data_IF_491058775022
#
_entry.id   IF_491058775022
#
_cell.length_a   1.000
_cell.length_b   1.000
_cell.length_c   1.000
_cell.angle_alpha   90.00
_cell.angle_beta   90.00
_cell.angle_gamma   90.00
#
_symmetry.space_group_name_H-M   'P 1'
#
loop_
_entity.id
_entity.type
_entity.pdbx_description
1 polymer ?
#
# COMPACT_ATOMS: atom_id res chain seq x y z
N UNK A 1 8.13 -15.85 -3.22
CA UNK A 1 8.80 -14.89 -2.65
C UNK A 1 10.22 -15.37 -2.31
N UNK A 2 11.36 -14.37 -2.40
CA UNK A 2 12.95 -15.04 -1.54
C UNK A 2 12.38 -14.71 -0.24
N UNK A 3 13.45 -15.42 0.29
CA UNK A 3 13.59 -15.54 1.83
C UNK A 3 15.11 -14.78 2.00
N UNK A 4 15.53 -14.51 3.45
CA UNK A 4 16.56 -13.83 4.08
C UNK A 4 17.21 -15.14 4.90
N UNK A 5 17.80 -15.91 3.33
CA UNK A 5 18.34 -16.88 3.94
C UNK A 5 20.12 -16.83 4.51
N UNK A 6 20.61 -15.65 3.86
CA UNK A 6 21.69 -15.53 3.73
C UNK A 6 22.34 -13.77 4.43
N UNK A 7 20.96 -13.57 4.28
CA UNK A 7 20.69 -11.87 4.87
C UNK A 7 19.48 -11.37 5.11
N UNK A 8 19.51 -10.29 5.71
CA UNK A 8 18.44 -9.57 5.59
C UNK A 8 18.15 -9.14 4.04
N UNK A 9 16.81 -9.12 3.63
CA UNK A 9 16.72 -8.70 2.03
C UNK A 9 15.93 -7.50 2.86
N UNK A 10 15.96 -6.51 1.55
CA UNK A 10 15.28 -4.80 1.66
C UNK A 10 14.07 -4.85 0.63
N UNK A 11 12.79 -4.08 1.41
CA UNK A 11 12.00 -3.44 0.03
C UNK A 11 11.44 -2.42 0.58
N UNK A 12 10.35 -2.21 0.28
CA UNK A 12 9.58 -0.95 0.72
C UNK A 12 7.85 -1.35 0.45
N UNK A 13 6.87 -0.43 0.89
CA UNK A 13 5.61 -0.30 0.23
C UNK A 13 4.89 -0.66 -0.95
N UNK A 14 5.36 0.81 -1.93
CA UNK A 14 4.90 0.87 -3.24
C UNK A 14 5.48 2.38 -3.53
N UNK A 15 4.43 2.97 -3.52
CA UNK A 15 4.30 4.23 -4.30
C UNK A 15 5.91 4.73 -3.93
N UNK A 16 6.20 5.75 -4.43
CA UNK A 16 7.58 6.58 -4.54
C UNK A 16 7.48 7.61 -5.18
N UNK A 17 8.59 9.14 -4.66
CA UNK A 17 7.97 10.14 -5.07
C UNK A 17 8.35 10.34 -6.68
N UNK A 18 7.01 11.16 -7.41
CA UNK A 18 6.95 10.65 -8.46
C UNK A 18 7.88 12.31 -9.00
N UNK A 19 8.75 11.89 -10.30
CA UNK A 19 9.55 12.95 -10.59
C UNK A 19 8.53 14.06 -11.76
N UNK A 20 8.70 15.11 -11.57
CA UNK A 20 8.04 16.52 -11.36
C UNK A 20 7.46 16.55 -12.92
N UNK A 21 8.26 15.78 -13.89
CA UNK A 21 7.70 15.80 -15.36
C UNK A 21 6.72 15.06 -15.30
N UNK A 22 6.29 13.37 -14.98
CA UNK A 22 4.77 13.01 -14.74
C UNK A 22 3.86 14.23 -13.99
N UNK A 23 3.96 14.23 -12.96
CA UNK A 23 3.03 15.26 -11.90
C UNK A 23 2.52 16.53 -13.06
N UNK A 24 3.81 16.97 -14.30
CA UNK A 24 2.78 17.88 -14.82
C UNK A 24 1.69 17.38 -15.98
N UNK A 25 2.25 16.09 -16.68
CA UNK A 25 1.28 15.36 -17.50
C UNK A 25 -0.14 14.90 -16.96
N UNK A 26 0.14 14.80 -15.38
CA UNK A 26 -1.52 14.42 -14.78
C UNK A 26 -2.23 15.77 -14.64
N UNK A 27 -1.88 17.13 -14.35
CA UNK A 27 -1.80 18.25 -13.89
C UNK A 27 -2.34 18.66 -15.44
N UNK A 28 -2.01 18.30 -16.51
CA UNK A 28 -2.27 18.94 -17.78
C UNK A 28 -3.50 17.91 -18.20
N UNK A 29 -3.24 17.13 -18.09
CA UNK A 29 -4.83 16.07 -17.80
C UNK A 29 -6.13 16.57 -17.39
N UNK A 30 -5.74 16.69 -16.17
CA UNK A 30 -6.64 17.10 -15.38
C UNK A 30 -7.56 18.43 -15.44
N UNK A 31 -6.59 19.17 -15.77
CA UNK A 31 -7.15 20.38 -16.84
C UNK A 31 -7.60 20.70 -18.49
N UNK A 32 -8.03 19.39 -18.83
CA UNK A 32 -8.11 19.46 -19.64
C UNK A 32 -7.30 19.57 -21.39
N UNK A 33 -5.97 19.82 -20.76
CA UNK A 33 -5.25 19.90 -21.70
C UNK A 33 -4.17 19.18 -21.85
N UNK A 34 -4.18 17.21 -22.48
CA UNK A 34 -3.44 16.16 -21.99
C UNK A 34 -2.48 16.51 -23.17
N UNK A 35 -1.25 15.71 -22.57
CA UNK A 35 -0.02 15.45 -23.37
C UNK A 35 -0.19 14.64 -24.34
N UNK A 36 0.74 14.62 -25.25
CA UNK A 36 0.64 13.82 -26.46
C UNK A 36 0.68 12.50 -26.28
N UNK A 37 0.18 11.51 -26.63
CA UNK A 37 -0.28 9.82 -25.75
C UNK A 37 1.39 9.29 -25.68
N UNK A 38 1.93 9.17 -27.18
CA UNK A 38 3.50 8.35 -27.34
C UNK A 38 4.49 9.58 -26.15
N UNK A 39 3.95 10.88 -26.30
CA UNK A 39 5.19 11.09 -25.14
C UNK A 39 4.67 11.04 -23.76
N UNK A 40 3.55 10.82 -23.47
CA UNK A 40 3.21 11.08 -21.98
C UNK A 40 4.28 9.04 -21.79
N UNK A 41 3.59 8.00 -23.01
CA UNK A 41 4.15 6.51 -22.49
C UNK A 41 5.83 6.69 -22.47
N UNK A 42 6.63 7.33 -23.30
CA UNK A 42 7.77 7.46 -23.31
C UNK A 42 8.11 8.24 -21.94
N UNK A 43 8.18 9.06 -21.18
CA UNK A 43 7.83 9.74 -20.21
C UNK A 43 8.16 8.88 -19.05
N UNK A 44 6.63 8.54 -18.96
CA UNK A 44 6.33 6.92 -18.05
C UNK A 44 7.27 5.82 -18.07
N UNK A 45 7.98 5.19 -19.32
CA UNK A 45 8.94 4.22 -19.33
C UNK A 45 9.95 4.58 -18.91
N UNK A 46 10.66 5.38 -19.36
CA UNK A 46 11.50 6.53 -18.68
C UNK A 46 11.47 6.35 -17.35
N UNK A 47 11.07 6.93 -16.51
CA UNK A 47 10.52 7.29 -15.24
C UNK A 47 10.78 5.89 -14.47
N UNK A 48 9.73 4.79 -15.15
CA UNK A 48 9.99 3.39 -14.25
C UNK A 48 11.30 2.93 -14.41
N UNK A 49 11.64 2.94 -15.77
CA UNK A 49 13.48 2.34 -15.42
C UNK A 49 14.26 2.90 -14.85
N UNK A 50 14.13 4.36 -14.35
CA UNK A 50 15.09 5.06 -13.61
C UNK A 50 14.67 4.55 -12.01
N UNK A 51 13.39 4.80 -11.59
CA UNK A 51 13.07 4.49 -10.14
C UNK A 51 13.37 2.76 -9.96
N UNK A 52 13.63 2.20 -10.84
CA UNK A 52 13.90 0.62 -10.55
C UNK A 52 15.27 0.17 -10.44
N UNK A 53 16.18 1.34 -11.41
CA UNK A 53 17.41 1.45 -11.13
C UNK A 53 18.02 2.15 -9.63
N UNK A 54 17.11 3.04 -9.28
CA UNK A 54 17.24 3.94 -8.28
C UNK A 54 17.53 2.85 -6.77
N UNK A 55 16.21 1.72 -6.80
CA UNK A 55 15.76 1.26 -5.75
C UNK A 55 17.06 0.28 -5.77
N UNK A 56 17.52 -0.09 -6.90
CA UNK A 56 18.59 -1.48 -6.50
C UNK A 56 19.95 -0.92 -6.00
N UNK A 57 20.17 1.01 -6.73
CA UNK A 57 21.79 1.63 -6.30
C UNK A 57 21.62 1.72 -4.50
N UNK A 58 20.01 1.67 -4.37
CA UNK A 58 20.15 2.28 -2.72
C UNK A 58 20.03 0.76 -2.27
N UNK A 59 20.36 -0.25 -2.48
CA UNK A 59 20.17 -1.63 -2.23
C UNK A 59 18.92 -2.08 -1.58
N UNK A 60 18.03 -2.22 -2.33
CA UNK A 60 16.33 -2.18 -1.83
C UNK A 60 16.44 -3.80 -3.28
N UNK A 61 16.34 -4.96 -2.64
CA UNK A 61 16.25 -6.28 -3.17
C UNK A 61 14.85 -6.71 -4.19
N UNK A 62 13.67 -6.59 -3.49
CA UNK A 62 12.46 -6.63 -3.95
C UNK A 62 11.79 -5.20 -4.20
N UNK A 63 11.81 -4.87 -5.53
CA UNK A 63 11.80 -3.57 -6.43
C UNK A 63 10.15 -3.32 -6.82
N UNK A 64 10.19 -2.43 -7.16
CA UNK A 64 8.54 -1.98 -8.24
C UNK A 64 8.30 -0.78 -8.89
N UNK A 65 7.81 -0.09 -9.41
CA UNK A 65 7.28 0.82 -10.45
C UNK A 65 7.18 2.54 -10.16
N UNK A 66 7.45 2.33 -8.75
CA UNK A 66 6.84 3.10 -7.62
C UNK A 66 5.45 3.84 -8.04
N UNK A 67 4.49 3.10 -8.17
CA UNK A 67 3.19 3.35 -8.75
C UNK A 67 2.89 4.63 -9.71
N UNK A 68 4.11 4.80 -10.71
CA UNK A 68 4.29 6.05 -11.30
C UNK A 68 3.29 6.64 -12.10
N UNK A 69 2.11 5.19 -12.91
CA UNK A 69 1.54 5.37 -13.56
C UNK A 69 -0.15 5.45 -12.71
N UNK A 70 0.15 5.62 -11.72
CA UNK A 70 -1.25 5.60 -10.97
C UNK A 70 -1.62 6.76 -10.31
N UNK A 71 -2.76 7.42 -10.59
CA UNK A 71 -2.62 8.55 -9.80
C UNK A 71 -2.95 8.94 -8.59
N UNK A 72 -3.70 7.76 -7.89
CA UNK A 72 -3.73 7.34 -6.70
C UNK A 72 -5.00 6.27 -6.23
N UNK A 73 -4.73 6.05 -4.59
CA UNK A 73 -5.34 4.76 -4.33
C UNK A 73 -6.97 4.74 -4.62
N UNK A 74 -7.59 5.89 -4.39
CA UNK A 74 -8.97 6.20 -4.35
C UNK A 74 -9.46 6.09 -5.64
N UNK A 75 -8.69 7.12 -6.53
CA UNK A 75 -8.93 6.63 -8.28
C UNK A 75 -8.46 5.42 -8.95
N UNK A 76 -8.21 4.37 -8.26
CA UNK A 76 -7.59 3.36 -8.79
C UNK A 76 -8.68 2.38 -9.24
N UNK A 77 -9.77 2.49 -8.13
CA UNK A 77 -11.22 1.66 -8.42
C UNK A 77 -11.93 1.90 -9.84
N UNK A 78 -11.97 3.56 -9.66
CA UNK A 78 -12.67 3.97 -11.14
C UNK A 78 -11.97 4.09 -12.21
N UNK A 79 -10.73 4.03 -12.65
CA UNK A 79 -10.28 3.72 -14.01
C UNK A 79 -10.41 2.03 -14.16
N UNK A 80 -9.99 0.96 -13.10
CA UNK A 80 -10.29 -0.34 -13.28
C UNK A 80 -10.94 -1.27 -13.21
N UNK A 81 -12.81 -0.19 -12.84
CA UNK A 81 -13.73 -1.25 -12.50
C UNK A 81 -14.97 -0.74 -13.40
N UNK A 82 -15.41 -1.47 -14.08
CA UNK A 82 -16.85 -1.20 -14.87
C UNK A 82 -18.26 -1.28 -13.53
N UNK A 83 -19.12 -0.68 -14.30
CA UNK A 83 -20.33 -0.56 -13.27
C UNK A 83 -20.47 0.29 -11.92
N UNK A 84 -19.89 1.75 -12.59
CA UNK A 84 -19.42 2.60 -11.47
C UNK A 84 -19.86 3.87 -12.29
N UNK A 85 -20.59 4.60 -11.51
CA UNK A 85 -20.95 5.79 -11.73
C UNK A 85 -21.02 6.94 -11.08
N UNK A 86 -20.54 8.25 -11.59
CA UNK A 86 -19.98 9.16 -10.51
C UNK A 86 -21.22 9.92 -9.82
N UNK A 87 -21.57 10.20 -8.53
CA UNK A 87 -22.80 10.56 -8.07
C UNK A 87 -23.05 12.35 -8.27
N UNK A 88 -21.72 12.66 -8.86
CA UNK A 88 -21.46 14.40 -8.99
C UNK A 88 -21.69 14.87 -7.75
N UNK A 89 -21.55 14.20 -6.28
CA UNK A 89 -20.90 14.90 -5.37
C UNK A 89 -19.04 14.61 -5.04
N UNK A 90 -18.17 14.85 -4.10
CA UNK A 90 -16.92 14.74 -3.50
C UNK A 90 -16.75 13.30 -2.40
N UNK A 91 -15.95 12.94 -2.81
CA UNK A 91 -15.67 11.90 -1.76
C UNK A 91 -15.35 12.47 -0.72
N UNK A 92 -15.62 12.53 0.32
CA UNK A 92 -15.23 12.80 2.05
C UNK A 92 -13.94 12.46 2.22
N UNK A 93 -13.32 13.37 3.19
CA UNK A 93 -12.14 12.81 3.73
C UNK A 93 -11.60 11.26 4.31
N UNK A 94 -11.33 10.84 4.19
CA UNK A 94 -10.82 9.62 5.61
C UNK A 94 -11.26 9.89 6.50
N UNK A 95 -10.27 11.05 7.53
CA UNK A 95 -10.38 11.98 8.64
C UNK A 95 -11.81 12.04 9.10
N UNK A 96 -13.14 12.70 7.86
CA UNK A 96 -14.06 12.99 8.42
C UNK A 96 -14.91 12.32 9.06
N UNK A 97 -15.06 13.09 10.54
CA UNK A 97 -15.50 12.43 11.99
C UNK A 97 -15.35 11.04 12.09
N UNK A 98 -14.02 10.94 11.72
CA UNK A 98 -12.88 9.73 12.43
C UNK A 98 -12.84 10.12 14.40
N UNK A 99 -12.45 9.21 15.17
CA UNK A 99 -11.87 9.75 16.33
C UNK A 99 -10.88 11.08 16.40
N UNK A 100 -10.14 10.24 15.79
CA UNK A 100 -8.68 11.72 15.76
C UNK A 100 -9.18 12.34 15.23
N UNK A 101 -9.82 12.71 14.07
CA UNK A 101 -10.75 14.55 14.06
C UNK A 101 -11.78 15.34 15.04
N UNK A 102 -12.17 13.88 15.91
CA UNK A 102 -12.95 14.32 16.94
C UNK A 102 -12.22 14.60 18.31
N UNK A 103 -10.86 14.41 18.54
CA UNK A 103 -10.58 14.80 19.86
C UNK A 103 -9.39 15.91 18.96
N UNK A 104 -8.79 15.69 18.00
CA UNK A 104 -7.82 16.71 17.45
C UNK A 104 -9.00 17.70 16.35
N UNK A 105 -9.73 18.80 16.75
CA UNK A 105 -10.16 19.48 15.82
C UNK A 105 -9.53 20.33 14.74
N UNK A 106 -8.33 20.75 15.52
CA UNK A 106 -7.86 21.89 14.91
C UNK A 106 -6.67 21.30 14.53
N UNK A 107 -6.45 20.99 14.19
CA UNK A 107 -5.37 19.16 13.71
C UNK A 107 -6.04 18.76 12.44
N UNK A 108 -7.10 18.57 12.37
CA UNK A 108 -7.82 17.59 11.20
C UNK A 108 -8.47 18.16 10.43
N UNK A 109 -9.15 20.11 11.06
CA UNK A 109 -9.51 20.91 10.20
C UNK A 109 -9.21 20.81 8.83
N UNK A 110 -7.94 21.83 8.24
CA UNK A 110 -7.59 21.79 7.14
C UNK A 110 -7.82 20.66 6.08
N UNK A 111 -7.59 19.18 6.22
CA UNK A 111 -7.72 17.84 5.93
C UNK A 111 -9.13 17.87 5.62
N UNK A 112 -10.25 17.95 6.75
CA UNK A 112 -11.64 17.40 6.75
C UNK A 112 -12.55 18.47 6.20
N UNK A 113 -12.35 19.48 6.01
CA UNK A 113 -12.88 20.49 5.50
C UNK A 113 -13.14 19.91 3.40
N UNK A 114 -14.34 19.81 3.38
CA UNK A 114 -14.94 19.74 2.34
C UNK A 114 -14.59 20.76 1.20
N UNK A 115 -13.94 20.42 0.29
CA UNK A 115 -13.10 21.11 -0.97
C UNK A 115 -14.33 21.75 -1.60
N UNK A 116 -14.86 23.03 -1.36
CA UNK A 116 -15.92 23.63 -2.20
C UNK A 116 -15.67 23.36 -3.44
N UNK A 117 -17.11 23.52 -4.23
CA UNK A 117 -16.40 23.38 -5.88
C UNK A 117 -16.90 22.09 -6.39
N UNK A 118 -17.21 22.19 -7.87
CA UNK A 118 -17.44 20.92 -8.51
C UNK A 118 -16.49 19.62 -8.24
N UNK A 119 -16.64 18.33 -8.42
CA UNK A 119 -15.84 17.00 -8.17
C UNK A 119 -14.78 17.06 -9.54
N UNK A 120 -13.64 16.62 -9.13
CA UNK A 120 -12.61 16.17 -10.53
C UNK A 120 -12.64 15.05 -10.02
N UNK A 121 -12.01 14.33 -11.49
CA UNK A 121 -11.51 13.24 -11.56
C UNK A 121 -11.37 12.58 -10.28
N UNK A 122 -9.95 13.31 -10.00
CA UNK A 122 -9.61 12.46 -9.17
C UNK A 122 -9.69 12.31 -7.14
N UNK A 123 -11.35 13.07 -7.35
CA UNK A 123 -12.22 13.28 -5.77
C UNK A 123 -13.33 13.12 -6.12
N UNK A 124 -14.16 12.91 -7.15
CA UNK A 124 -15.44 12.47 -7.14
C UNK A 124 -15.77 11.35 -6.83
N UNK A 125 -16.59 11.14 -5.98
CA UNK A 125 -17.72 10.13 -5.18
C UNK A 125 -18.14 9.31 -6.48
N UNK A 126 -17.95 7.87 -6.09
CA UNK A 126 -18.53 7.03 -7.36
C UNK A 126 -19.75 6.32 -6.45
N UNK A 127 -20.88 5.84 -7.04
CA UNK A 127 -21.82 4.53 -6.57
C UNK A 127 -21.60 3.59 -7.94
N UNK A 128 -21.86 2.32 -6.90
CA UNK A 128 -21.75 1.06 -8.01
C UNK A 128 -23.22 0.76 -8.88
N UNK A 129 -23.52 0.90 -9.38
CA UNK A 129 -24.96 0.73 -10.06
C UNK A 129 -25.24 0.03 -11.04
N UNK A 130 -24.17 -0.97 -11.26
CA UNK A 130 -24.68 -2.12 -12.51
C UNK A 130 -23.62 -2.85 -11.98
N UNK A 131 -23.93 -4.20 -12.48
CA UNK A 131 -22.98 -5.86 -12.47
C UNK A 131 -21.47 -5.08 -12.72
N UNK A 132 -20.32 -5.40 -11.79
CA UNK A 132 -18.87 -4.92 -11.35
C UNK A 132 -18.18 -5.85 -12.78
N UNK A 133 -17.24 -5.42 -13.38
CA UNK A 133 -16.42 -5.58 -14.55
C UNK A 133 -15.23 -5.49 -14.12
N UNK A 134 -13.97 -6.23 -14.16
CA UNK A 134 -12.52 -5.56 -14.81
C UNK A 134 -12.99 -4.61 -15.65
N UNK A 135 -12.51 -3.93 -15.71
CA UNK A 135 -12.03 -2.78 -17.21
C UNK A 135 -10.80 -2.34 -17.40
N UNK A 136 -9.63 -2.69 -16.80
CA UNK A 136 -8.43 -2.50 -16.25
C UNK A 136 -7.05 -2.52 -16.98
N UNK A 137 -7.45 -3.80 -18.00
CA UNK A 137 -6.35 -4.88 -19.15
C UNK A 137 -5.53 -3.54 -19.64
N UNK A 138 -5.76 -2.69 -20.30
CA UNK A 138 -5.31 -1.86 -21.08
C UNK A 138 -3.86 -0.85 -20.03
N UNK A 139 -4.60 -0.71 -18.89
CA UNK A 139 -3.61 0.37 -18.14
C UNK A 139 -2.89 -0.67 -17.56
N UNK A 140 -2.88 -2.02 -17.08
CA UNK A 140 -2.37 -2.65 -16.58
C UNK A 140 -1.39 -3.44 -17.42
N UNK A 141 -1.54 -3.71 -18.47
CA UNK A 141 -0.74 -4.43 -19.60
C UNK A 141 0.19 -2.80 -19.77
N UNK A 142 0.35 -1.56 -19.81
CA UNK A 142 0.90 -0.83 -19.95
C UNK A 142 2.06 -1.19 -18.70
N UNK A 143 1.45 -1.22 -17.85
CA UNK A 143 2.04 -1.01 -16.25
C UNK A 143 3.23 -2.24 -16.11
N UNK A 144 2.50 -3.51 -16.31
CA UNK A 144 2.86 -4.64 -16.68
C UNK A 144 4.24 -4.55 -17.49
N UNK A 145 3.93 -3.92 -18.57
CA UNK A 145 5.56 -4.14 -20.09
C UNK A 145 6.39 -2.89 -19.31
N UNK A 146 5.94 -1.35 -18.81
CA UNK A 146 7.07 -0.79 -18.50
C UNK A 146 7.85 -1.71 -17.11
N UNK A 147 7.48 -1.89 -16.29
CA UNK A 147 7.92 -2.91 -14.90
C UNK A 147 8.88 -3.93 -15.88
N UNK A 148 8.30 -4.71 -16.47
CA UNK A 148 8.95 -5.93 -16.95
C UNK A 148 10.51 -5.06 -17.72
N UNK A 149 10.43 -4.08 -18.77
CA UNK A 149 11.13 -4.24 -19.69
C UNK A 149 12.36 -2.91 -18.22
N UNK A 150 11.72 -2.77 -17.56
CA UNK A 150 12.77 -1.94 -16.46
C UNK A 150 13.64 -3.05 -15.40
N UNK A 151 13.05 -4.54 -15.15
CA UNK A 151 13.61 -5.36 -14.82
C UNK A 151 14.19 -6.11 -15.35
N UNK A 152 14.10 -6.24 -16.72
CA UNK A 152 15.09 -6.45 -17.30
C UNK A 152 16.25 -5.89 -17.95
N UNK A 153 16.35 -4.43 -18.01
CA UNK A 153 17.35 -3.87 -18.04
C UNK A 153 18.37 -3.48 -16.78
N UNK A 154 17.47 -3.59 -15.75
CA UNK A 154 18.79 -3.43 -14.66
C UNK A 154 18.64 -4.49 -13.76
N UNK A 155 18.30 -6.07 -14.00
CA UNK A 155 18.40 -7.42 -13.90
C UNK A 155 17.98 -7.10 -12.39
N UNK A 156 16.97 -6.61 -12.05
CA UNK A 156 16.33 -6.81 -10.82
C UNK A 156 16.16 -8.33 -10.45
N UNK A 157 16.23 -8.57 -9.39
CA UNK A 157 16.06 -10.31 -9.59
C UNK A 157 14.29 -10.48 -9.07
N UNK A 158 13.85 -9.89 -8.26
CA UNK A 158 12.41 -9.97 -7.70
C UNK A 158 11.88 -8.18 -7.38
N UNK A 159 10.96 -8.33 -8.16
CA UNK A 159 9.87 -6.92 -8.33
C UNK A 159 8.15 -7.20 -7.77
N UNK A 160 7.41 -6.44 -7.20
CA UNK A 160 6.52 -6.43 -7.27
C UNK A 160 5.17 -5.54 -7.59
N UNK A 161 4.06 -5.65 -7.15
CA UNK A 161 2.99 -4.67 -8.39
C UNK A 161 1.61 -4.71 -7.04
N UNK A 162 1.65 -3.48 -6.43
CA UNK A 162 0.83 -3.05 -5.88
C UNK A 162 -0.61 -2.65 -6.45
N UNK A 163 -1.54 -3.60 -5.50
CA UNK A 163 -2.99 -3.62 -6.24
C UNK A 163 -3.96 -3.38 -4.82
N UNK A 164 -5.26 -2.84 -5.00
CA UNK A 164 -6.06 -2.41 -3.75
C UNK A 164 -7.07 -3.54 -3.28
N UNK A 165 -6.73 -3.47 -2.32
CA UNK A 165 -7.77 -4.85 -1.51
C UNK A 165 -9.29 -4.43 -2.34
N UNK A 166 -10.09 -5.21 -2.11
CA UNK A 166 -11.48 -5.35 -2.20
C UNK A 166 -12.74 -4.68 -1.26
N UNK A 167 -12.21 -4.86 0.42
CA UNK A 167 -12.03 -4.39 1.25
C UNK A 167 -11.97 -2.74 1.33
N UNK A 168 -10.90 -2.25 0.75
CA UNK A 168 -10.45 -0.97 0.61
C UNK A 168 -11.55 -0.15 -0.70
N UNK A 169 -11.66 -0.54 -1.85
CA UNK A 169 -12.81 -0.24 -2.58
C UNK A 169 -14.23 -0.24 -1.93
N UNK A 170 -14.49 -1.35 -1.55
CA UNK A 170 -16.35 -1.55 -0.71
C UNK A 170 -16.28 -0.84 0.04
N UNK A 171 -15.31 0.52 0.61
CA UNK A 171 -15.99 1.84 1.03
C UNK A 171 -15.04 3.21 0.64
N UNK A 172 -14.86 3.27 -0.34
CA UNK A 172 -14.61 4.14 -1.40
C UNK A 172 -15.63 4.33 -2.21
N UNK A 173 -16.69 3.25 -2.53
CA UNK A 173 -17.46 3.31 -3.50
C UNK A 173 -18.78 2.94 -3.01
N UNK A 174 -19.59 3.57 -3.09
CA UNK A 174 -20.90 3.61 -2.92
C UNK A 174 -22.04 2.64 -3.48
N UNK A 175 -22.56 1.60 -2.99
CA UNK A 175 -23.10 0.38 -2.91
C UNK A 175 -24.63 0.66 -3.18
N UNK A 176 -25.10 1.19 -4.53
CA UNK A 176 -26.42 1.09 -5.00
C UNK A 176 -27.22 0.16 -6.19
N UNK A 177 -26.46 -1.20 -6.36
CA UNK A 177 -26.54 -2.20 -6.89
C UNK A 177 -27.10 -3.59 -6.29
N UNK A 178 -25.98 -3.73 -5.47
CA UNK A 178 -26.38 -5.33 -4.64
C UNK A 178 -27.03 -5.08 -2.93
N UNK A 179 -27.76 -6.38 -3.40
CA UNK A 179 -28.60 -6.30 -2.20
C UNK A 179 -27.71 -5.54 -0.65
N UNK A 180 -26.84 -6.68 -0.48
CA UNK A 180 -25.95 -5.92 0.70
C UNK A 180 -24.81 -6.02 0.46
N UNK A 181 -23.59 -5.51 1.78
CA UNK A 181 -21.95 -5.06 1.65
C UNK A 181 -21.50 -6.51 1.58
N UNK A 182 -22.10 -7.51 1.78
CA UNK A 182 -21.65 -8.78 1.41
C UNK A 182 -20.94 -9.52 -0.07
N UNK A 183 -22.38 -9.41 -0.62
CA UNK A 183 -22.19 -9.38 -2.21
C UNK A 183 -21.89 -8.73 -3.15
N UNK A 184 -22.32 -7.34 -2.57
CA UNK A 184 -21.06 -6.17 -2.83
C UNK A 184 -19.49 -6.45 -3.16
N UNK A 185 -19.05 -6.83 -1.87
CA UNK A 185 -17.86 -7.21 -1.58
C UNK A 185 -16.88 -8.41 -2.84
N UNK A 186 -17.56 -9.36 -2.11
CA UNK A 186 -17.47 -10.69 -3.01
C UNK A 186 -17.56 -10.08 -4.70
N UNK A 187 -18.52 -9.51 -4.97
CA UNK A 187 -18.55 -9.21 -6.81
C UNK A 187 -17.08 -7.82 -6.95
N UNK A 188 -16.73 -7.34 -6.18
CA UNK A 188 -15.27 -6.36 -6.10
C UNK A 188 -14.46 -7.57 -5.70
N UNK A 189 -14.02 -8.79 -5.43
CA UNK A 189 -12.85 -9.56 -4.98
C UNK A 189 -13.04 -10.17 -6.63
N UNK A 190 -14.46 -10.86 -7.50
CA UNK A 190 -14.38 -11.27 -8.57
C UNK A 190 -13.87 -10.30 -9.52
N UNK A 191 -14.15 -9.01 -9.67
CA UNK A 191 -13.50 -8.20 -10.56
C UNK A 191 -11.91 -8.16 -10.41
N UNK A 192 -11.87 -7.95 -9.06
CA UNK A 192 -10.05 -7.52 -9.42
C UNK A 192 -9.35 -9.10 -8.67
N UNK A 193 -10.37 -10.11 -9.24
CA UNK A 193 -9.31 -11.51 -9.08
C UNK A 193 -8.51 -11.43 -10.47
N UNK A 194 -9.45 -10.82 -11.59
CA UNK A 194 -8.44 -10.46 -12.90
C UNK A 194 -7.20 -9.87 -12.89
N UNK A 195 -7.11 -8.78 -12.32
CA UNK A 195 -5.69 -8.10 -11.89
C UNK A 195 -4.84 -8.83 -11.50
N UNK A 196 -5.23 -9.47 -10.44
CA UNK A 196 -4.31 -10.52 -9.36
C UNK A 196 -3.68 -11.34 -10.22
N UNK A 197 -4.87 -11.95 -10.89
CA UNK A 197 -3.98 -13.20 -12.10
C UNK A 197 -2.86 -12.82 -12.57
N UNK A 198 -3.60 -11.82 -13.83
CA UNK A 198 -2.80 -11.14 -14.64
C UNK A 198 -1.25 -10.83 -13.90
N UNK A 199 -1.21 -9.99 -12.74
CA UNK A 199 0.44 -9.82 -12.26
C UNK A 199 1.07 -10.36 -12.01
N UNK A 200 0.69 -11.56 -11.53
CA UNK A 200 1.47 -12.91 -10.85
C UNK A 200 1.59 -14.10 -12.33
N UNK A 201 0.78 -14.24 -13.42
CA UNK A 201 1.09 -14.30 -14.77
C UNK A 201 2.23 -13.99 -15.50
N UNK A 202 2.25 -12.52 -15.15
CA UNK A 202 3.01 -11.67 -16.01
C UNK A 202 4.82 -11.95 -15.04
N UNK A 203 4.48 -12.74 -13.94
CA UNK A 203 5.73 -13.47 -13.15
C UNK A 203 6.51 -11.92 -11.91
N UNK A 204 5.53 -11.37 -11.56
CA UNK A 204 5.40 -10.52 -10.23
C UNK A 204 5.17 -10.92 -9.62
N UNK A 205 5.83 -10.97 -8.22
CA UNK A 205 4.74 -10.77 -6.82
C UNK A 205 3.33 -9.53 -6.68
N UNK A 206 2.35 -10.18 -6.32
CA UNK A 206 1.15 -9.24 -6.42
C UNK A 206 1.54 -8.75 -4.75
N UNK A 207 1.07 -7.11 -4.55
CA UNK A 207 1.09 -6.59 -3.25
C UNK A 207 -0.73 -6.46 -2.89
N UNK A 208 -1.30 -6.95 -2.25
CA UNK A 208 -2.41 -6.04 -1.75
C UNK A 208 -2.44 -5.21 -0.44
N UNK A 209 -2.83 -4.02 -1.05
CA UNK A 209 -2.94 -3.17 0.04
C UNK A 209 -3.96 -2.31 0.56
N UNK A 210 -4.31 -2.74 2.02
CA UNK A 210 -5.66 -2.68 2.70
C UNK A 210 -5.35 -1.69 3.96
N UNK A 211 -5.20 -0.43 4.02
CA UNK A 211 -5.01 0.36 4.74
C UNK A 211 -6.10 0.64 5.72
N UNK A 212 -7.77 0.51 4.85
CA UNK A 212 -9.09 0.28 5.53
C UNK A 212 -9.24 -0.78 6.74
N UNK A 213 -8.60 -1.75 6.59
CA UNK A 213 -9.07 -3.28 7.15
C UNK A 213 -8.75 -2.86 8.72
N UNK A 214 -7.39 -2.00 9.36
CA UNK A 214 -7.04 -1.52 10.41
C UNK A 214 -7.73 -0.13 10.46
N UNK A 215 -7.86 1.01 9.36
CA UNK A 215 -8.41 2.14 9.70
C UNK A 215 -9.73 2.14 10.16
N UNK A 216 -10.90 0.76 9.61
CA UNK A 216 -11.74 0.66 10.25
C UNK A 216 -12.35 1.20 11.45
N UNK A 217 -11.49 1.28 12.57
CA UNK A 217 -11.97 1.47 13.83
C UNK A 217 -11.68 2.83 13.86
N UNK A 218 -11.09 3.37 13.38
CA UNK A 218 -10.91 4.76 13.70
C UNK A 218 -11.53 5.67 12.65
N UNK A 219 -12.10 5.15 11.59
CA UNK A 219 -13.15 6.23 10.65
C UNK A 219 -14.85 5.24 11.47
N UNK A 220 -14.78 4.54 12.31
CA UNK A 220 -16.14 4.56 13.11
C UNK A 220 -16.24 4.83 14.88
N UNK A 221 -16.47 5.67 14.78
CA UNK A 221 -16.32 6.34 16.33
C UNK A 221 -17.13 5.11 17.39
N UNK A 222 -18.01 5.13 16.98
CA UNK A 222 -19.78 4.54 17.37
C UNK A 222 -19.00 2.82 17.54
N UNK A 223 -18.35 2.39 17.06
CA UNK A 223 -17.89 1.32 17.25
C UNK A 223 -17.20 0.85 17.89
N UNK A 224 -17.20 -0.79 18.53
CA UNK A 224 -16.06 -1.47 19.89
C UNK A 224 -15.04 -2.15 18.61
N UNK A 225 -14.05 -2.73 19.25
CA UNK A 225 -13.04 -3.60 18.92
C UNK A 225 -13.35 -4.62 18.53
N UNK A 226 -14.47 -5.21 18.86
CA UNK A 226 -15.30 -6.18 19.11
C UNK A 226 -15.80 -6.53 17.41
N UNK A 227 -16.68 -5.06 17.34
CA UNK A 227 -17.42 -5.34 16.44
C UNK A 227 -16.61 -4.82 15.16
N UNK A 228 -15.34 -4.19 15.26
CA UNK A 228 -14.64 -4.16 14.27
C UNK A 228 -13.55 -5.22 13.66
N UNK A 229 -13.51 -6.12 14.84
CA UNK A 229 -12.36 -7.25 13.99
C UNK A 229 -13.57 -8.26 13.76
N UNK A 230 -15.08 -8.45 14.30
CA UNK A 230 -15.81 -9.29 13.38
C UNK A 230 -16.12 -9.04 11.90
N UNK A 231 -16.32 -7.67 11.75
CA UNK A 231 -16.08 -7.03 10.51
C UNK A 231 -14.77 -7.36 9.65
N UNK A 232 -13.64 -7.28 9.88
CA UNK A 232 -12.66 -7.30 9.38
C UNK A 232 -12.31 -9.20 9.21
N UNK A 233 -12.67 -9.86 10.37
CA UNK A 233 -12.97 -11.73 9.63
C UNK A 233 -14.13 -11.50 8.26
N UNK A 234 -15.31 -10.58 8.12
CA UNK A 234 -15.58 -11.19 6.70
C UNK A 234 -14.46 -10.40 5.59
N UNK A 235 -14.05 -9.24 6.08
CA UNK A 235 -13.26 -8.95 4.85
C UNK A 235 -12.23 -9.65 4.21
N UNK A 236 -11.41 -10.56 5.47
CA UNK A 236 -10.34 -11.15 5.17
C UNK A 236 -11.44 -12.58 3.94
N UNK A 237 -12.24 -12.94 4.33
CA UNK A 237 -13.26 -13.63 3.65
C UNK A 237 -13.36 -13.20 2.25
N UNK A 238 -13.28 -12.39 1.82
CA UNK A 238 -13.90 -11.04 0.60
C UNK A 238 -12.11 -11.11 -0.10
N UNK A 239 -11.23 -10.71 0.44
CA UNK A 239 -9.76 -10.78 0.02
C UNK A 239 -9.23 -12.27 -0.17
N UNK A 240 -9.43 -13.18 0.49
CA UNK A 240 -9.16 -14.47 0.05
C UNK A 240 -9.81 -15.17 -1.17
N UNK A 241 -10.97 -14.55 -1.33
CA UNK A 241 -12.19 -15.11 -2.53
C UNK A 241 -11.52 -14.35 -3.89
N UNK A 242 -10.80 -13.23 -3.77
CA UNK A 242 -10.43 -12.66 -4.27
C UNK A 242 -8.48 -13.20 -5.23
N UNK A 243 -8.47 -13.37 -4.09
CA UNK A 243 -6.82 -14.63 -4.27
C UNK A 243 -7.41 -15.77 -4.75
N UNK A 244 -8.30 -16.38 -4.83
CA UNK A 244 -8.52 -17.70 -5.35
C UNK A 244 -8.03 -18.02 -7.23
N UNK A 245 -7.18 -19.02 -6.68
CA UNK A 245 -6.46 -19.82 -7.57
C UNK A 245 -5.24 -18.70 -7.96
N UNK A 246 -4.20 -17.85 -7.08
CA UNK A 246 -3.18 -17.52 -6.65
C UNK A 246 -2.52 -18.18 -5.86
N UNK A 247 -1.03 -18.75 -6.38
CA UNK A 247 -0.25 -19.29 -4.87
C UNK A 247 -0.21 -18.21 -4.02
N UNK A 248 -0.03 -18.45 -2.42
CA UNK A 248 0.37 -17.69 -1.49
C UNK A 248 1.90 -17.43 -1.92
N UNK A 249 2.73 -17.81 -2.22
CA UNK A 249 3.99 -17.51 -2.13
C UNK A 249 4.29 -16.57 -3.35
N UNK A 250 3.29 -15.87 -4.26
CA UNK A 250 3.35 -14.81 -5.07
C UNK A 250 2.39 -13.48 -4.50
N UNK A 251 2.19 -13.65 -2.94
CA UNK A 251 1.42 -12.42 -2.71
C UNK A 251 2.11 -11.89 -1.45
N UNK A 252 2.03 -10.98 -1.33
CA UNK A 252 2.43 -10.10 -0.09
C UNK A 252 1.03 -8.97 0.38
N UNK A 253 0.94 -8.61 1.31
CA UNK A 253 -0.58 -7.99 2.01
C UNK A 253 0.32 -6.87 2.82
N UNK A 254 -0.27 -5.89 2.21
CA UNK A 254 0.23 -4.97 3.37
C UNK A 254 -1.01 -3.89 4.08
N UNK A 255 -0.56 -3.25 4.78
CA UNK A 255 -1.52 -2.80 6.17
C UNK A 255 -0.84 -1.66 6.53
N UNK A 256 -1.56 -0.53 6.77
CA UNK A 256 -0.66 0.84 7.09
C UNK A 256 -1.74 1.85 8.13
N UNK A 257 -1.29 2.59 8.73
CA UNK A 257 -2.94 3.61 9.69
C UNK A 257 -2.85 4.71 8.02
N UNK A 258 -2.30 4.91 7.63
CA UNK A 258 -2.41 5.57 6.61
C UNK A 258 -0.93 7.21 6.10
N UNK A 259 -1.14 7.54 5.28
CA UNK A 259 0.44 8.67 4.70
C UNK A 259 0.68 9.35 4.70
N UNK A 260 -0.71 10.09 6.18
CA UNK A 260 -0.49 11.58 7.08
C UNK A 260 -0.04 11.30 7.83
N UNK A 261 0.90 12.49 8.34
CA UNK A 261 1.29 12.52 10.03
C UNK A 261 0.18 12.83 10.17
N UNK A 262 -0.03 12.82 11.59
CA UNK A 262 -1.37 12.94 12.75
C UNK A 262 -0.56 12.45 14.11
N UNK A 263 -1.79 12.13 15.32
CA UNK A 263 -1.57 12.22 16.89
C UNK A 263 -1.72 10.56 16.56
N UNK A 264 -2.46 9.96 16.29
CA UNK A 264 -2.68 8.37 15.76
C UNK A 264 -2.71 7.97 17.36
N UNK A 265 -3.31 8.55 18.22
CA UNK A 265 -4.06 7.81 19.73
C UNK A 265 -5.24 6.64 19.60
N UNK A 266 -5.66 7.33 18.21
CA UNK A 266 -7.28 5.82 17.98
C UNK A 266 -6.78 5.04 16.95
N UNK A 267 -5.81 4.59 16.74
CA UNK A 267 -4.83 3.45 15.85
C UNK A 267 -5.61 2.42 16.54
N UNK A 268 -6.17 1.10 15.74
CA UNK A 268 -6.42 0.05 16.01
C UNK A 268 -5.13 -0.80 16.30
N UNK A 269 -4.70 -1.45 17.65
CA UNK A 269 -3.49 -1.79 17.94
C UNK A 269 -3.31 -3.10 17.26
N UNK A 270 -2.17 -3.61 17.01
CA UNK A 270 -1.78 -5.09 16.49
C UNK A 270 -2.47 -6.16 17.25
N UNK A 271 -2.38 -6.22 18.35
CA UNK A 271 -2.93 -7.21 18.96
C UNK A 271 -4.24 -7.09 19.04
N UNK A 272 -5.29 -6.38 18.28
CA UNK A 272 -6.74 -6.71 17.69
C UNK A 272 -6.70 -6.57 16.25
N UNK A 273 -5.72 -7.22 15.61
CA UNK A 273 -5.90 -7.63 14.12
C UNK A 273 -5.02 -8.50 13.83
N UNK A 274 -3.52 -8.44 14.34
CA UNK A 274 -2.66 -9.53 13.25
C UNK A 274 -3.31 -10.95 12.99
N UNK A 275 -3.88 -11.43 14.18
CA UNK A 275 -4.82 -12.97 14.20
C UNK A 275 -5.43 -13.23 13.20
N UNK A 276 -6.09 -11.79 12.33
CA UNK A 276 -7.48 -11.71 11.62
C UNK A 276 -6.13 -12.05 10.19
N UNK A 277 -5.23 -10.81 9.92
CA UNK A 277 -4.20 -10.60 9.07
C UNK A 277 -3.70 -11.91 8.24
N UNK A 278 -2.89 -12.71 9.85
CA UNK A 278 -2.35 -14.03 8.93
C UNK A 278 -3.66 -14.79 8.53
N UNK A 279 -4.49 -15.20 8.43
CA UNK A 279 -5.46 -15.89 7.68
C UNK A 279 -5.42 -15.40 6.63
N UNK A 280 -5.22 -14.08 6.32
CA UNK A 280 -4.87 -13.73 4.06
C UNK A 280 -3.86 -15.02 3.88
N UNK A 281 -4.26 -15.11 2.43
CA UNK A 281 -3.47 -16.33 1.69
C UNK A 281 -2.40 -15.54 0.82
N UNK A 282 -1.92 -14.95 1.85
CA UNK A 282 -0.24 -14.34 0.98
C UNK A 282 0.61 -14.74 2.08
N UNK A 283 1.67 -15.15 1.41
CA UNK A 283 2.97 -15.76 2.34
C UNK A 283 4.07 -14.35 3.13
N UNK A 284 3.94 -13.11 2.89
CA UNK A 284 4.24 -12.24 3.21
C UNK A 284 3.46 -11.25 3.85
N UNK A 285 3.45 -10.35 5.09
CA UNK A 285 2.78 -9.26 5.37
C UNK A 285 3.79 -8.27 6.31
N UNK A 286 3.21 -7.08 5.15
CA UNK A 286 4.19 -5.97 5.42
C UNK A 286 2.98 -4.67 6.19
N UNK A 287 3.58 -4.67 7.24
CA UNK A 287 3.23 -3.52 8.17
C UNK A 287 3.88 -2.45 8.96
N UNK A 288 3.03 -0.95 9.28
CA UNK A 288 3.82 0.05 9.81
C UNK A 288 3.63 -0.42 11.19
N UNK A 289 4.98 -0.19 11.69
CA UNK A 289 6.02 -0.76 12.65
C UNK A 289 7.06 0.43 13.43
N UNK A 290 7.97 1.21 12.71
CA UNK A 290 8.71 2.02 12.96
C UNK A 290 8.16 3.51 13.54
N UNK A 291 7.02 4.02 13.62
CA UNK A 291 6.55 5.16 14.22
C UNK A 291 6.78 4.80 15.84
N UNK A 292 6.77 5.71 16.54
CA UNK A 292 6.74 6.24 17.85
C UNK A 292 5.92 5.24 18.50
N UNK A 293 4.55 5.50 17.92
CA UNK A 293 3.14 4.75 18.19
C UNK A 293 3.23 3.30 18.02
N UNK A 294 3.71 2.38 17.38
CA UNK A 294 3.47 1.04 16.95
C UNK A 294 5.38 0.51 17.52
N UNK A 295 6.33 1.06 17.28
CA UNK A 295 7.44 0.14 17.43
C UNK A 295 7.71 -0.73 18.67
N UNK A 296 6.98 -0.35 19.63
CA UNK A 296 6.41 -1.40 21.14
C UNK A 296 6.29 -2.68 20.69
N UNK A 297 5.38 -2.74 19.30
CA UNK A 297 4.29 -4.02 19.34
C UNK A 297 5.25 -5.06 19.06
N UNK A 298 6.73 -5.06 18.63
CA UNK A 298 7.33 -6.40 17.84
C UNK A 298 7.38 -7.35 18.88
N UNK A 299 6.96 -6.96 20.39
CA UNK A 299 6.66 -8.08 21.23
C UNK A 299 5.10 -8.59 21.27
N UNK A 300 4.29 -8.60 20.35
CA UNK A 300 3.61 -9.41 20.68
C UNK A 300 3.60 -10.52 20.03
N UNK A 301 5.18 -10.46 19.20
CA UNK A 301 5.10 -12.02 18.22
C UNK A 301 5.80 -12.68 19.32
N UNK A 302 6.00 -12.78 20.60
CA UNK A 302 6.67 -13.89 21.56
C UNK A 302 5.02 -14.66 21.60
N UNK A 303 4.32 -13.99 21.16
CA UNK A 303 2.58 -14.78 21.39
C UNK A 303 2.18 -15.18 20.14
N UNK A 304 2.47 -14.53 19.23
CA UNK A 304 2.14 -14.78 17.60
C UNK A 304 2.96 -16.05 16.85
N UNK A 305 2.55 -17.40 16.83
CA UNK A 305 3.15 -18.36 15.75
C UNK A 305 3.01 -17.99 14.16
N UNK A 306 3.96 -17.18 13.68
CA UNK A 306 4.27 -17.10 12.53
C UNK A 306 4.32 -18.54 11.65
N UNK A 307 3.25 -18.81 10.63
CA UNK A 307 3.10 -19.83 10.30
C UNK A 307 4.13 -20.55 9.22
N UNK A 308 4.96 -21.20 9.10
CA UNK A 308 5.66 -22.00 8.52
C UNK A 308 5.55 -21.68 6.66
N UNK A 309 6.84 -21.32 6.54
CA UNK A 309 6.33 -20.28 4.91
C UNK A 309 6.09 -18.75 4.74
N UNK A 310 5.70 -18.68 5.90
CA UNK A 310 5.29 -16.85 5.75
C UNK A 310 6.55 -16.03 6.54
N UNK A 311 6.69 -15.06 6.07
CA UNK A 311 7.28 -13.74 5.91
C UNK A 311 6.73 -12.83 6.57
N UNK A 312 7.73 -11.45 7.53
CA UNK A 312 6.74 -10.60 7.79
C UNK A 312 8.01 -9.03 7.21
N UNK A 313 7.56 -8.27 7.35
CA UNK A 313 7.90 -6.85 6.59
C UNK A 313 7.54 -5.77 7.24
N UNK A 314 7.92 -5.65 8.68
CA UNK A 314 7.77 -4.28 9.37
C UNK A 314 8.62 -3.10 8.82
N UNK A 315 7.98 -2.50 8.88
CA UNK A 315 8.07 -0.98 8.80
C UNK A 315 9.40 -0.79 9.81
N UNK A 316 10.54 -0.28 9.38
CA UNK A 316 11.77 0.19 9.82
C UNK A 316 12.12 1.13 9.50
N UNK A 317 11.34 2.08 8.62
CA UNK A 317 11.25 3.65 8.30
C UNK A 317 9.95 3.82 8.51
N UNK A 318 10.05 5.04 8.86
CA UNK A 318 8.64 6.25 8.86
C UNK A 318 8.68 6.90 7.86
N UNK A 319 7.32 7.17 7.19
CA UNK A 319 6.77 8.49 6.64
C UNK A 319 6.40 9.67 7.76
N UNK A 320 5.54 9.08 8.65
CA UNK A 320 5.42 9.85 9.89
C UNK A 320 6.35 11.11 10.62
N UNK A 321 7.69 11.25 10.12
CA UNK A 321 8.22 11.83 10.46
C UNK A 321 9.90 12.47 9.22
N UNK A 322 10.05 13.66 9.43
CA UNK A 322 11.42 13.81 8.95
C UNK A 322 12.97 13.48 9.14
N UNK A 323 12.60 13.19 10.73
CA UNK A 323 14.09 12.56 10.76
C UNK A 323 14.61 11.29 9.79
N UNK A 324 15.62 11.02 9.46
CA UNK A 324 16.28 10.31 8.84
C UNK A 324 16.52 9.19 10.13
N UNK A 325 16.29 8.17 10.01
CA UNK A 325 16.50 7.09 11.04
C UNK A 325 18.13 6.68 11.08
N UNK A 326 18.65 6.05 12.28
CA UNK A 326 19.99 5.88 12.34
C UNK A 326 20.03 4.66 11.65
N UNK A 327 20.83 4.07 11.24
CA UNK A 327 21.07 2.80 10.69
C UNK A 327 21.23 1.65 11.51
N UNK A 328 21.89 1.75 12.51
CA UNK A 328 21.78 0.88 14.01
C UNK A 328 21.10 0.78 14.69
N UNK A 329 19.98 2.42 14.41
CA UNK A 329 18.60 1.73 15.04
C UNK A 329 17.53 0.43 14.17
N UNK A 330 17.79 0.78 12.77
CA UNK A 330 17.10 0.09 11.47
C UNK A 330 17.15 -1.33 11.95
N UNK A 331 19.06 -1.72 12.10
CA UNK A 331 19.50 -2.73 12.71
C UNK A 331 18.78 -3.75 14.10
N UNK A 332 18.95 -2.67 14.97
CA UNK A 332 18.04 -3.13 16.20
C UNK A 332 16.64 -3.70 15.95
N UNK A 333 15.80 -2.35 15.12
CA UNK A 333 14.59 -2.47 14.91
C UNK A 333 14.23 -4.25 13.84
N UNK A 334 14.84 -4.45 13.03
CA UNK A 334 15.29 -6.10 12.40
C UNK A 334 15.70 -6.84 13.37
N UNK A 335 16.70 -7.21 14.10
CA UNK A 335 17.16 -8.13 15.15
C UNK A 335 15.84 -7.97 15.83
N UNK A 336 15.38 -7.28 16.92
CA UNK A 336 13.74 -7.30 17.58
C UNK A 336 12.83 -8.35 17.29
N UNK A 337 12.69 -8.07 15.71
CA UNK A 337 11.34 -8.83 14.92
C UNK A 337 12.65 -10.29 14.78
N UNK A 338 13.56 -10.36 14.05
CA UNK A 338 14.34 -11.74 14.09
C UNK A 338 14.39 -12.81 15.06
N UNK A 339 14.40 -12.13 16.19
CA UNK A 339 14.89 -12.71 17.31
C UNK A 339 13.59 -13.47 17.92
N UNK A 340 12.14 -12.90 17.46
CA UNK A 340 10.95 -13.43 18.39
C UNK A 340 9.98 -14.41 16.87
N UNK A 341 10.29 -14.37 15.63
CA UNK A 341 10.16 -15.26 14.48
C UNK A 341 10.96 -15.50 13.74
N UNK A 342 12.40 -15.49 14.03
CA UNK A 342 13.35 -16.04 12.99
C UNK A 342 13.95 -15.10 11.86
N UNK A 343 15.02 -15.36 11.95
CA UNK A 343 15.76 -14.25 11.42
C UNK A 343 15.71 -14.19 9.62
N UNK A 344 15.06 -16.06 9.06
CA UNK A 344 15.15 -16.49 7.88
C UNK A 344 13.31 -15.41 7.52
N UNK A 345 12.36 -14.94 8.55
CA UNK A 345 11.15 -15.04 8.10
C UNK A 345 11.31 -12.93 8.17
N UNK A 346 12.14 -12.23 8.28
CA UNK A 346 12.85 -11.17 8.46
C UNK A 346 12.63 -10.32 7.06
N UNK A 347 12.05 -9.62 6.69
CA UNK A 347 12.52 -8.89 5.72
C UNK A 347 12.61 -7.17 6.32
N UNK A 348 13.51 -6.28 5.85
CA UNK A 348 13.09 -4.82 5.70
C UNK A 348 11.90 -3.86 4.99
N UNK A 349 11.29 -3.19 5.55
CA UNK A 349 10.31 -2.49 4.95
C UNK A 349 10.22 -1.32 5.77
N UNK A 350 9.09 -0.08 4.79
CA UNK A 350 8.95 1.14 4.82
C UNK A 350 7.38 0.67 6.00
N UNK A 351 7.17 1.78 6.94
CA UNK A 351 5.37 2.05 7.30
C UNK A 351 4.44 2.18 6.13
N UNK A 352 4.79 2.77 5.35
CA UNK A 352 4.23 3.33 4.00
C UNK A 352 4.48 3.21 3.23
N UNK A 353 3.89 4.14 2.09
CA UNK A 353 4.31 4.34 0.87
C UNK A 353 5.04 5.80 1.19
N UNK A 354 5.42 6.74 0.09
CA UNK A 354 6.38 8.17 0.47
C UNK A 354 5.64 8.82 -1.42
N UNK A 355 4.74 8.24 -1.73
CA UNK A 355 3.84 8.95 -3.14
C UNK A 355 3.15 8.90 -3.49
N UNK A 356 1.99 8.40 -2.86
CA UNK A 356 0.90 8.18 -3.13
C UNK A 356 -0.28 9.26 -4.29
N UNK A 357 -0.05 10.56 -3.65
CA UNK A 357 -1.27 11.32 -4.31
C UNK A 357 -0.36 12.02 -5.21
N UNK A 358 -0.54 12.23 -6.90
CA UNK A 358 0.20 12.65 -7.68
C UNK A 358 -0.31 14.36 -7.64
N UNK A 359 -0.97 14.35 -7.38
CA UNK A 359 -1.21 16.11 -7.18
C UNK A 359 -1.00 17.12 -5.63
N UNK A 360 -0.47 15.95 -4.48
CA UNK A 360 -0.62 16.47 -2.96
C UNK A 360 1.35 17.07 -3.31
N UNK A 361 1.28 18.27 -2.76
CA UNK A 361 3.07 17.84 -2.03
C UNK A 361 3.08 16.90 -1.24
N UNK A 362 3.91 15.99 -1.06
CA UNK A 362 4.79 15.13 -0.45
C UNK A 362 4.81 15.37 0.83
N UNK A 363 4.19 14.69 2.06
CA UNK A 363 4.44 15.45 3.63
C UNK A 363 6.48 15.10 4.13
N UNK A 364 6.63 14.33 2.97
CA UNK A 364 8.16 13.82 3.13
C UNK A 364 9.06 14.43 1.95
N UNK A 365 9.59 15.16 1.90
CA UNK A 365 10.37 15.69 0.45
C UNK A 365 11.21 14.36 -0.07
N UNK A 366 11.29 14.31 -1.73
CA UNK A 366 12.14 13.27 -2.41
C UNK A 366 13.46 13.22 -1.81
N UNK A 367 14.37 14.33 -1.83
CA UNK A 367 15.43 13.75 -1.31
C UNK A 367 15.59 13.64 0.50
N UNK A 368 14.69 13.39 1.14
CA UNK A 368 14.57 12.59 2.85
C UNK A 368 14.24 11.43 2.21
N UNK A 369 13.08 10.83 1.60
CA UNK A 369 12.88 9.75 1.07
C UNK A 369 14.27 8.60 0.85
N UNK A 370 15.12 9.39 -0.43
CA UNK A 370 16.15 8.95 -0.63
C UNK A 370 16.92 8.44 0.84
N UNK A 371 17.17 9.25 1.28
CA UNK A 371 18.58 9.37 2.45
C UNK A 371 17.74 8.15 3.58
N UNK A 372 16.31 7.98 3.83
CA UNK A 372 15.35 6.88 4.68
C UNK A 372 15.48 5.48 3.88
N UNK A 373 15.63 5.51 2.93
CA UNK A 373 16.23 4.39 1.74
C UNK A 373 17.66 3.55 2.35
N UNK A 374 18.57 4.58 2.01
CA UNK A 374 19.68 4.60 2.02
C UNK A 374 19.85 3.86 3.38
N UNK A 375 19.33 4.59 4.31
CA UNK A 375 19.68 4.02 5.81
C UNK A 375 18.82 2.51 6.04
N UNK A 376 18.14 2.54 5.58
CA UNK A 376 17.26 1.27 5.93
C UNK A 376 18.26 -0.19 5.36
N UNK A 377 18.78 0.72 4.09
CA UNK A 377 19.87 -0.96 3.64
C UNK A 377 20.81 -0.79 4.16
N UNK A 378 21.21 0.08 4.67
CA UNK A 378 22.97 0.37 5.71
C UNK A 378 22.53 -0.47 6.80
N UNK A 379 21.45 -0.30 7.49
CA UNK A 379 20.59 -0.96 8.73
C UNK A 379 20.30 -1.87 8.44
N UNK A 380 20.17 -2.92 7.59
CA UNK A 380 19.73 -4.28 7.20
C UNK A 380 21.11 -4.44 6.88
N UNK A 381 22.20 -4.09 6.40
CA UNK A 381 23.01 -4.66 6.07
C UNK A 381 23.95 -5.22 7.70
N UNK A 382 23.71 -4.01 8.95
CA UNK A 382 24.31 -3.99 9.97
C UNK A 382 23.84 -5.50 10.27
N UNK A 383 22.13 -5.49 10.79
CA UNK A 383 21.80 -6.84 11.40
C UNK A 383 22.09 -7.99 10.34
N UNK A 384 22.69 -8.11 9.18
CA UNK A 384 23.02 -9.11 8.11
C UNK A 384 24.56 -9.66 8.95
N UNK A 385 24.98 -8.90 9.35
CA UNK A 385 26.54 -9.21 9.87
C UNK A 385 26.30 -9.80 11.61
N UNK A 386 25.60 -9.06 12.01
CA UNK A 386 25.31 -9.60 13.39
C UNK A 386 24.36 -10.84 13.46
N UNK A 387 23.55 -10.90 12.57
CA UNK A 387 22.36 -12.59 12.75
C UNK A 387 23.11 -13.83 11.71
N UNK A 388 23.86 -13.07 10.85
CA UNK A 388 24.62 -14.44 9.99
C UNK A 388 26.48 -14.94 10.24
N UNK A 389 26.85 -13.61 10.98
CA UNK A 389 28.31 -13.72 10.86
C UNK A 389 29.20 -13.14 10.03
#
# INVERSE_FOLDING_TARGET
MRRSTDRILVTHVGSLPRPQELIDVMIAEDSGDPVPPAEHAQKLSDAVNNIVAKQLELGIDVVDDGEFSKRGFAVYAHERLGGLTPTGGKRPSPWAHSRESQEFPEFYEPITQDATGEPTPSNAQMACTEPLTYKGNELLERDLANLTKAVEANKAEEAFVPAISPCDIAGNVLNDHYEDDEAFLFAIADAMNVEYKAIVDAGFLLQIDDPRLINYYVKNPDKSVEECRAWAEQQVEGINHALKGIPSDRVRYHTCYGINMGPRVHDMEMKDFIDIILKINADAVSFEAANPRHEHEWKLWDDINLAEGKTIIPGVITHSSLLVEHPELVAERLMRYASVVGKENVMAGGDCGFGTQALAEPEVHPTIVWAKFAAMAEGAQIASMELWG
#
